data_IF_124420205919
#
_entry.id   IF_124420205919
#
_cell.length_a   1.000
_cell.length_b   1.000
_cell.length_c   1.000
_cell.angle_alpha   90.00
_cell.angle_beta   90.00
_cell.angle_gamma   90.00
#
_symmetry.space_group_name_H-M   'P 1'
#
loop_
_entity.id
_entity.type
_entity.pdbx_description
1 polymer ?
#
# COMPACT_ATOMS: atom_id res chain seq x y z
N UNK A 1 10.71 5.72 42.04
CA UNK A 1 11.79 4.69 40.50
C UNK A 1 11.35 3.27 41.37
N UNK A 2 10.52 3.16 40.33
CA UNK A 2 10.66 1.38 40.48
C UNK A 2 10.54 0.93 39.20
N UNK A 3 11.52 -0.61 39.32
CA UNK A 3 11.70 -0.78 37.92
C UNK A 3 10.50 -1.92 37.10
N UNK A 4 10.03 -1.45 36.28
CA UNK A 4 8.80 -1.71 36.08
C UNK A 4 9.17 -2.81 34.72
N UNK A 5 10.05 -3.64 34.31
CA UNK A 5 11.09 -4.26 33.14
C UNK A 5 10.80 -5.82 33.83
N UNK A 6 10.58 -5.55 34.92
CA UNK A 6 10.58 -7.27 35.22
C UNK A 6 9.27 -7.86 35.34
N UNK A 7 8.03 -7.52 34.66
CA UNK A 7 7.16 -8.51 34.80
C UNK A 7 6.64 -9.10 33.14
N UNK A 8 7.10 -8.22 31.68
CA UNK A 8 7.31 -8.85 31.01
C UNK A 8 8.12 -9.57 30.38
N UNK A 9 9.42 -10.14 30.97
CA UNK A 9 10.67 -10.98 31.04
C UNK A 9 9.77 -12.28 31.56
N UNK A 10 8.92 -12.69 32.48
CA UNK A 10 8.10 -13.38 33.35
C UNK A 10 7.07 -13.96 32.28
N UNK A 11 6.37 -13.24 32.01
CA UNK A 11 5.18 -13.71 31.12
C UNK A 11 5.93 -14.12 29.82
N UNK A 12 6.78 -13.59 28.83
CA UNK A 12 7.07 -14.02 28.04
C UNK A 12 7.96 -15.26 27.72
N UNK A 13 8.64 -15.13 29.24
CA UNK A 13 9.21 -16.67 29.46
C UNK A 13 8.49 -18.28 29.80
N UNK A 14 6.56 -17.86 30.39
CA UNK A 14 6.01 -18.48 31.07
C UNK A 14 4.78 -19.11 29.45
N UNK A 15 4.89 -18.03 28.69
CA UNK A 15 4.08 -18.17 27.47
C UNK A 15 5.08 -19.22 26.77
N UNK A 16 6.08 -19.00 26.47
CA UNK A 16 7.32 -19.68 25.58
C UNK A 16 7.25 -21.28 26.26
N UNK A 17 7.10 -21.28 27.64
CA UNK A 17 7.17 -22.55 28.38
C UNK A 17 6.00 -23.50 28.05
N UNK A 18 5.02 -23.02 28.16
CA UNK A 18 3.60 -23.55 27.84
C UNK A 18 3.79 -23.94 26.42
N UNK A 19 4.08 -23.17 25.66
CA UNK A 19 3.91 -23.39 23.86
C UNK A 19 4.87 -24.62 23.85
N UNK A 20 6.17 -24.39 24.42
CA UNK A 20 7.13 -25.79 23.93
C UNK A 20 6.65 -26.91 24.47
N UNK A 21 6.01 -26.70 25.82
CA UNK A 21 5.22 -28.41 26.30
C UNK A 21 3.89 -28.72 25.30
N UNK A 22 3.35 -27.85 24.55
CA UNK A 22 1.94 -28.52 23.73
C UNK A 22 2.73 -28.95 22.53
N UNK A 23 3.82 -28.00 21.93
CA UNK A 23 4.19 -28.93 21.05
C UNK A 23 5.11 -29.85 20.99
N UNK A 24 5.84 -30.12 22.06
CA UNK A 24 6.81 -31.22 22.19
C UNK A 24 6.20 -32.91 21.70
N UNK A 25 5.10 -32.77 21.77
CA UNK A 25 4.79 -33.92 20.89
C UNK A 25 4.22 -34.17 19.38
N UNK A 26 4.55 -32.75 19.21
CA UNK A 26 4.42 -32.50 17.43
C UNK A 26 5.51 -32.74 16.26
N UNK A 27 5.62 -33.76 16.22
CA UNK A 27 6.69 -34.66 15.16
C UNK A 27 6.51 -33.89 14.28
N UNK A 28 7.30 -32.44 13.96
CA UNK A 28 6.81 -32.40 11.88
C UNK A 28 7.40 -33.71 11.23
N UNK A 29 6.25 -34.03 10.14
CA UNK A 29 6.98 -34.75 8.99
C UNK A 29 8.18 -34.29 9.10
N UNK A 30 9.44 -35.50 8.30
CA UNK A 30 10.60 -35.04 7.78
C UNK A 30 10.63 -34.76 6.22
N UNK A 31 9.66 -34.85 5.73
CA UNK A 31 9.20 -33.70 4.64
C UNK A 31 8.65 -32.43 4.74
N UNK A 32 8.44 -32.03 5.98
CA UNK A 32 7.49 -30.87 6.17
C UNK A 32 8.46 -29.25 5.24
N UNK A 33 9.59 -29.58 6.00
CA UNK A 33 10.48 -28.50 6.16
C UNK A 33 11.18 -28.25 4.33
N UNK A 34 11.05 -29.24 3.55
CA UNK A 34 11.53 -30.13 2.64
C UNK A 34 10.32 -29.09 1.60
N UNK A 35 8.99 -29.84 1.95
CA UNK A 35 7.92 -29.35 0.96
C UNK A 35 7.42 -27.65 0.95
N UNK A 36 7.68 -26.99 2.48
CA UNK A 36 7.65 -25.78 2.29
C UNK A 36 8.52 -24.82 1.55
N UNK A 37 10.32 -25.38 1.91
CA UNK A 37 10.88 -24.95 1.03
C UNK A 37 10.96 -25.11 -0.58
N UNK A 38 10.12 -26.26 -1.06
CA UNK A 38 9.86 -26.48 -2.56
C UNK A 38 8.53 -25.47 -2.82
N UNK A 39 7.84 -25.36 -2.11
CA UNK A 39 6.96 -24.51 -2.23
C UNK A 39 7.18 -23.29 -2.33
N UNK A 40 7.76 -22.62 -1.53
CA UNK A 40 8.45 -21.01 -1.47
C UNK A 40 9.18 -20.21 -2.60
N UNK A 41 10.27 -21.98 -2.83
CA UNK A 41 11.11 -21.49 -4.18
C UNK A 41 10.20 -21.78 -5.71
N UNK A 42 8.97 -22.78 -5.46
CA UNK A 42 8.37 -22.34 -6.58
C UNK A 42 7.55 -20.92 -6.77
N UNK A 43 7.04 -20.87 -5.98
CA UNK A 43 6.49 -19.16 -5.86
C UNK A 43 6.93 -18.06 -6.34
N UNK A 44 8.68 -18.19 -5.53
CA UNK A 44 9.13 -17.03 -5.80
C UNK A 44 9.63 -16.97 -7.93
N UNK A 45 9.87 -18.63 -8.18
CA UNK A 45 10.13 -18.53 -9.36
C UNK A 45 9.12 -17.96 -10.32
N UNK A 46 7.47 -18.46 -10.17
CA UNK A 46 6.45 -18.23 -10.81
C UNK A 46 6.27 -16.51 -10.84
N UNK A 47 6.09 -15.33 -9.67
CA UNK A 47 6.59 -14.04 -9.34
C UNK A 47 7.11 -13.54 -10.55
N UNK A 48 8.83 -14.12 -11.24
CA UNK A 48 10.09 -13.55 -11.99
C UNK A 48 9.14 -13.68 -13.30
N UNK A 49 8.47 -14.64 -13.65
CA UNK A 49 8.42 -14.80 -14.92
C UNK A 49 7.48 -14.22 -15.70
N UNK A 50 6.49 -13.72 -14.86
CA UNK A 50 5.11 -12.47 -15.19
C UNK A 50 5.82 -11.26 -15.47
N UNK A 51 6.85 -10.58 -15.68
CA UNK A 51 7.31 -9.30 -15.71
C UNK A 51 8.09 -9.04 -16.78
N UNK A 52 8.27 -9.96 -17.94
CA UNK A 52 8.38 -9.99 -19.37
C UNK A 52 7.65 -10.15 -20.46
N UNK A 53 5.95 -10.07 -20.36
CA UNK A 53 5.34 -10.56 -21.72
C UNK A 53 4.01 -9.72 -21.54
N UNK A 54 4.88 -8.53 -22.33
CA UNK A 54 3.45 -7.45 -22.97
C UNK A 54 2.93 -8.64 -23.86
N UNK A 55 1.16 -8.50 -23.75
CA UNK A 55 0.85 -9.34 -24.61
C UNK A 55 0.25 -8.16 -25.74
N UNK A 56 0.89 -8.64 -27.00
CA UNK A 56 0.26 -7.64 -28.07
C UNK A 56 -0.86 -8.17 -28.29
N UNK A 57 -2.37 -7.99 -28.76
CA UNK A 57 -3.47 -8.18 -28.20
C UNK A 57 -3.91 -8.32 -30.28
N UNK A 58 -3.91 -9.54 -30.74
CA UNK A 58 -4.08 -9.72 -31.72
C UNK A 58 -5.73 -10.43 -31.63
N UNK A 59 -6.66 -9.54 -31.93
CA UNK A 59 -8.05 -10.67 -31.85
C UNK A 59 -8.47 -11.50 -32.72
N UNK A 60 -8.82 -12.41 -32.85
CA UNK A 60 -9.50 -13.33 -33.66
C UNK A 60 -10.87 -14.02 -33.07
N UNK A 61 -11.98 -13.04 -33.57
CA UNK A 61 -13.20 -13.88 -33.47
C UNK A 61 -13.44 -15.61 -34.04
N UNK A 62 -13.68 -16.18 -33.88
CA UNK A 62 -14.60 -17.10 -34.32
C UNK A 62 -15.18 -17.86 -33.18
N UNK A 63 -16.53 -17.80 -33.81
CA UNK A 63 -18.02 -18.74 -33.36
C UNK A 63 -17.95 -19.78 -34.00
N UNK A 64 -17.89 -20.86 -32.56
CA UNK A 64 -19.05 -22.08 -32.65
C UNK A 64 -18.62 -22.40 -31.22
N UNK A 65 -19.97 -23.33 -30.43
CA UNK A 65 -21.16 -23.45 -30.49
C UNK A 65 -21.52 -24.44 -30.03
N UNK A 66 -22.97 -24.03 -29.38
CA UNK A 66 -23.59 -25.12 -27.94
C UNK A 66 -23.18 -26.41 -27.40
N UNK A 67 -22.84 -26.37 -25.44
CA UNK A 67 -23.91 -27.27 -25.03
C UNK A 67 -24.19 -26.31 -24.14
N UNK A 68 -25.21 -26.04 -23.94
CA UNK A 68 -26.28 -26.04 -22.58
C UNK A 68 -26.64 -27.04 -21.44
N UNK A 69 -25.68 -27.15 -20.69
CA UNK A 69 -25.99 -27.87 -18.95
C UNK A 69 -26.59 -26.73 -18.58
N UNK A 70 -27.56 -27.20 -17.79
CA UNK A 70 -28.30 -26.41 -16.73
C UNK A 70 -28.10 -27.21 -15.54
N UNK A 71 -27.10 -26.38 -15.13
CA UNK A 71 -26.22 -26.53 -14.06
C UNK A 71 -27.59 -26.05 -12.98
N UNK A 72 -27.90 -26.64 -12.26
CA UNK A 72 -28.87 -26.73 -11.03
C UNK A 72 -28.55 -26.05 -9.59
N UNK A 73 -28.83 -24.74 -9.80
CA UNK A 73 -28.32 -23.61 -8.78
C UNK A 73 -27.51 -24.56 -7.57
N UNK A 74 -26.20 -24.52 -7.77
CA UNK A 74 -25.84 -24.95 -6.35
C UNK A 74 -25.65 -23.33 -5.38
N UNK A 75 -26.35 -23.49 -4.60
CA UNK A 75 -26.44 -22.04 -3.99
C UNK A 75 -24.89 -21.91 -3.51
N UNK A 76 -24.89 -20.37 -3.21
CA UNK A 76 -23.42 -19.89 -3.07
C UNK A 76 -23.40 -20.43 -1.89
N UNK A 77 -22.21 -21.16 -1.78
CA UNK A 77 -21.54 -21.75 -0.82
C UNK A 77 -21.12 -19.98 -0.37
N UNK A 78 -21.15 -20.20 1.35
CA UNK A 78 -21.01 -18.81 1.86
C UNK A 78 -19.89 -18.75 2.15
N UNK A 79 -19.09 -17.67 1.54
CA UNK A 79 -17.76 -17.73 1.41
C UNK A 79 -17.20 -17.80 2.61
N UNK A 80 -16.44 -18.33 2.92
CA UNK A 80 -15.64 -18.60 4.24
C UNK A 80 -14.95 -17.39 4.65
N UNK A 81 -15.39 -17.28 6.71
CA UNK A 81 -15.03 -16.09 7.26
C UNK A 81 -13.56 -15.90 6.85
N UNK A 82 -13.48 -15.09 6.72
CA UNK A 82 -11.62 -14.15 6.36
C UNK A 82 -11.30 -14.14 7.97
N UNK A 83 -10.25 -15.33 8.07
CA UNK A 83 -10.15 -14.72 9.53
C UNK A 83 -8.77 -13.56 9.84
N UNK A 84 -9.62 -12.63 10.44
CA UNK A 84 -9.04 -11.48 10.51
C UNK A 84 -7.92 -11.17 11.11
N UNK A 85 -7.52 -12.21 12.81
CA UNK A 85 -6.06 -12.44 13.04
C UNK A 85 -5.64 -12.75 11.91
N UNK A 86 -5.39 -13.34 11.27
CA UNK A 86 -4.82 -14.13 10.09
C UNK A 86 -4.05 -13.34 8.87
N UNK A 87 -5.16 -12.22 8.71
CA UNK A 87 -4.68 -11.26 8.02
C UNK A 87 -4.19 -10.28 8.10
N UNK A 88 -3.92 -9.90 9.90
CA UNK A 88 -3.37 -8.30 10.45
C UNK A 88 -1.83 -8.93 10.27
N UNK A 89 -2.01 -10.16 10.86
CA UNK A 89 -0.04 -10.82 11.13
C UNK A 89 0.27 -11.20 9.93
N UNK A 90 -0.45 -11.72 8.73
CA UNK A 90 0.19 -11.80 6.86
C UNK A 90 0.25 -10.61 6.84
N UNK A 91 -0.27 -9.30 7.05
CA UNK A 91 0.17 -7.92 6.83
C UNK A 91 1.25 -7.37 7.31
N UNK A 92 1.06 -7.40 8.65
CA UNK A 92 2.53 -6.93 9.85
C UNK A 92 3.94 -7.47 8.65
N UNK A 93 3.79 -8.66 8.59
CA UNK A 93 4.68 -9.69 7.98
C UNK A 93 5.41 -9.38 6.68
N UNK A 94 4.36 -9.29 6.21
CA UNK A 94 4.47 -8.95 4.46
C UNK A 94 4.88 -7.30 4.11
N UNK A 95 4.88 -6.28 5.32
CA UNK A 95 5.51 -5.28 5.31
C UNK A 95 6.54 -5.20 5.63
N UNK A 96 6.67 -6.18 6.99
CA UNK A 96 8.54 -6.12 7.28
C UNK A 96 9.73 -7.03 6.48
N UNK A 97 8.97 -7.64 6.08
CA UNK A 97 9.97 -8.49 5.02
C UNK A 97 10.15 -8.06 4.05
N UNK A 98 10.14 -6.90 3.65
CA UNK A 98 9.51 -6.08 2.10
C UNK A 98 10.53 -4.67 2.78
N UNK A 99 12.01 -4.73 2.01
CA UNK A 99 12.48 -4.08 2.44
C UNK A 99 12.40 -2.71 1.57
N UNK A 100 11.47 -1.67 1.74
CA UNK A 100 11.05 -0.72 0.93
C UNK A 100 11.39 0.32 1.15
N UNK A 101 11.98 1.97 1.14
CA UNK A 101 12.33 3.16 1.39
C UNK A 101 11.46 3.90 0.65
N UNK A 102 10.40 3.31 -0.81
CA UNK A 102 9.64 4.35 -1.48
C UNK A 102 8.22 3.74 -1.00
N UNK A 103 7.14 4.43 -0.60
CA UNK A 103 5.78 4.31 -1.12
C UNK A 103 5.49 5.09 -2.30
N UNK A 104 5.28 4.50 -3.15
CA UNK A 104 4.19 5.37 -4.87
C UNK A 104 2.48 5.24 -4.46
N UNK A 105 2.34 6.49 -4.32
CA UNK A 105 1.06 6.86 -4.61
C UNK A 105 0.22 7.36 -5.97
N UNK A 106 -0.81 6.34 -6.49
CA UNK A 106 -1.29 7.18 -7.83
C UNK A 106 -2.70 7.21 -7.48
N UNK A 107 -3.19 8.42 -7.26
CA UNK A 107 -4.80 8.51 -7.79
C UNK A 107 -5.00 9.27 -8.69
N UNK A 108 -6.53 9.37 -8.83
CA UNK A 108 -7.07 10.20 -10.55
C UNK A 108 -8.56 10.59 -9.92
N UNK A 109 -8.58 11.77 -10.32
CA UNK A 109 -9.62 12.81 -10.20
C UNK A 109 -10.30 13.05 -12.02
N UNK A 110 -11.66 13.72 -11.43
CA UNK A 110 -12.50 14.26 -12.73
C UNK A 110 -12.81 15.33 -12.33
N UNK A 111 -13.74 15.40 -10.76
CA UNK A 111 -14.48 16.32 -10.39
C UNK A 111 -14.65 17.34 -10.47
N UNK A 112 -12.61 18.11 -10.53
CA UNK A 112 -12.02 19.36 -10.87
C UNK A 112 -11.80 20.13 -9.15
N UNK A 113 -11.02 19.33 -8.83
CA UNK A 113 -10.20 19.90 -7.47
C UNK A 113 -9.20 20.80 -7.68
N UNK A 114 -8.84 21.04 -6.65
CA UNK A 114 -7.54 22.09 -6.36
C UNK A 114 -6.78 22.59 -8.40
N UNK A 115 -6.65 21.74 -8.44
CA UNK A 115 -5.82 21.91 -9.98
C UNK A 115 -6.62 21.78 -11.28
N UNK A 116 -7.70 20.87 -11.54
CA UNK A 116 -8.51 20.65 -12.73
C UNK A 116 -9.87 21.47 -12.30
N UNK A 117 -10.42 21.16 -13.71
CA UNK A 117 -11.41 21.93 -13.41
C UNK A 117 -12.40 20.46 -13.91
N UNK A 118 -14.28 20.67 -13.31
CA UNK A 118 -14.98 19.13 -13.98
C UNK A 118 -14.78 18.88 -15.56
N UNK A 119 -14.74 17.45 -15.14
CA UNK A 119 -14.38 16.73 -16.65
C UNK A 119 -13.17 16.59 -16.90
N UNK A 120 -11.68 17.67 -16.50
CA UNK A 120 -10.35 17.35 -16.26
C UNK A 120 -9.81 15.86 -15.96
N UNK A 121 -8.71 14.86 -16.42
CA UNK A 121 -8.41 14.29 -15.68
C UNK A 121 -7.18 14.66 -15.09
N UNK A 122 -7.16 14.26 -13.51
CA UNK A 122 -6.01 14.84 -12.93
C UNK A 122 -5.40 13.79 -12.42
N UNK A 123 -4.57 13.44 -12.47
CA UNK A 123 -3.18 12.94 -11.89
C UNK A 123 -2.92 13.09 -10.99
N UNK A 124 -2.77 12.28 -9.45
CA UNK A 124 -1.97 13.06 -8.50
C UNK A 124 -0.95 11.95 -8.57
N UNK A 125 -0.14 12.01 -8.22
CA UNK A 125 1.39 11.09 -7.91
C UNK A 125 2.11 11.59 -6.76
N UNK A 126 2.08 10.80 -5.88
CA UNK A 126 2.55 10.79 -4.42
C UNK A 126 3.87 9.67 -4.25
N UNK A 127 5.14 10.38 -3.57
CA UNK A 127 6.39 9.40 -3.63
C UNK A 127 6.52 9.81 -2.33
N UNK A 128 6.61 8.61 -1.12
CA UNK A 128 7.00 8.79 0.67
C UNK A 128 8.10 8.05 0.87
N UNK A 129 9.49 8.30 1.58
CA UNK A 129 10.45 7.81 2.14
C UNK A 129 9.80 7.08 3.72
N UNK A 130 10.04 5.52 3.69
CA UNK A 130 9.59 4.56 4.52
C UNK A 130 9.52 5.63 5.84
N UNK A 131 10.45 5.94 6.16
CA UNK A 131 10.69 7.10 7.40
C UNK A 131 10.52 8.10 7.48
N UNK A 132 9.60 8.43 6.37
CA UNK A 132 8.93 9.82 6.28
C UNK A 132 9.88 10.92 6.12
N UNK A 133 11.12 10.93 6.35
CA UNK A 133 11.99 11.80 6.04
C UNK A 133 11.89 12.64 4.72
N UNK A 134 11.57 12.29 3.45
CA UNK A 134 11.35 12.85 2.29
C UNK A 134 9.95 12.53 1.53
N UNK A 135 9.27 13.36 0.71
CA UNK A 135 8.30 13.38 -0.15
C UNK A 135 8.36 13.91 -0.69
N UNK A 136 7.18 13.65 -2.27
CA UNK A 136 7.44 14.15 -3.38
C UNK A 136 5.56 14.26 -4.10
N UNK A 137 5.19 15.15 -4.20
CA UNK A 137 3.68 14.81 -5.15
C UNK A 137 4.12 15.69 -6.43
N UNK A 138 3.25 15.06 -7.17
CA UNK A 138 3.29 15.64 -8.82
C UNK A 138 1.88 15.53 -9.42
N UNK A 139 1.82 16.48 -9.75
CA UNK A 139 0.13 16.96 -10.00
C UNK A 139 -0.25 16.82 -12.36
N UNK A 140 -0.90 16.16 -12.37
CA UNK A 140 -0.78 16.36 -13.83
C UNK A 140 -2.35 16.21 -14.16
N UNK A 141 -2.42 17.37 -14.95
CA UNK A 141 -3.90 17.43 -15.51
C UNK A 141 -4.21 17.48 -17.00
N UNK A 142 -4.72 16.87 -17.86
CA UNK A 142 -4.63 16.46 -19.49
C UNK A 142 -3.52 15.91 -19.91
N UNK A 143 -2.68 15.23 -19.10
CA UNK A 143 -1.34 14.55 -19.31
C UNK A 143 -0.16 15.86 -19.50
N UNK A 144 -0.83 16.95 -18.92
CA UNK A 144 0.24 18.29 -18.76
C UNK A 144 0.51 18.52 -17.08
N UNK A 145 1.97 18.22 -16.69
CA UNK A 145 2.42 18.53 -15.40
C UNK A 145 2.08 19.73 -15.01
N UNK A 146 1.33 19.91 -13.86
CA UNK A 146 1.36 21.34 -13.65
C UNK A 146 1.89 21.85 -12.21
N UNK A 147 2.02 20.76 -11.52
CA UNK A 147 2.87 20.99 -10.01
C UNK A 147 3.50 19.96 -10.16
N UNK A 148 4.69 19.83 -9.59
CA UNK A 148 5.75 18.86 -9.17
C UNK A 148 6.26 19.64 -7.63
N UNK A 149 6.07 19.19 -6.36
CA UNK A 149 6.17 19.00 -5.17
C UNK A 149 7.63 18.31 -4.40
N UNK A 150 8.43 18.47 -3.92
CA UNK A 150 9.33 17.60 -3.02
C UNK A 150 9.50 18.39 -1.76
N UNK A 151 9.74 17.57 -0.55
CA UNK A 151 10.35 17.92 0.44
C UNK A 151 11.19 17.18 1.48
N UNK A 152 12.43 17.35 1.61
CA UNK A 152 13.55 16.32 2.44
C UNK A 152 14.22 17.02 3.44
N UNK A 153 15.04 16.22 3.90
CA UNK A 153 16.14 16.82 5.02
C UNK A 153 16.84 18.19 4.54
N UNK A 154 16.85 18.51 3.46
CA UNK A 154 17.85 19.06 2.70
C UNK A 154 16.59 20.54 2.23
N UNK A 155 15.17 20.60 2.70
CA UNK A 155 14.49 21.58 2.34
C UNK A 155 13.80 20.68 1.60
N UNK A 156 12.98 22.08 1.00
CA UNK A 156 12.01 21.27 -0.35
C UNK A 156 12.32 22.52 -2.03
N UNK A 157 11.25 21.80 -2.55
CA UNK A 157 11.25 22.31 -3.91
C UNK A 157 9.65 22.68 -4.69
N UNK A 158 8.98 23.35 -4.86
CA UNK A 158 8.37 23.54 -5.56
C UNK A 158 8.12 24.27 -6.64
N UNK A 159 7.85 23.06 -8.04
CA UNK A 159 7.86 23.68 -9.11
C UNK A 159 6.56 24.08 -9.72
N UNK A 160 6.16 25.24 -10.00
CA UNK A 160 4.79 25.75 -11.05
C UNK A 160 5.03 25.74 -12.20
N UNK A 161 4.43 24.46 -12.99
CA UNK A 161 4.42 24.51 -14.40
C UNK A 161 3.52 25.22 -15.30
N UNK A 162 2.44 26.23 -14.42
CA UNK A 162 1.59 27.04 -14.93
C UNK A 162 2.55 28.41 -15.26
N UNK A 163 3.13 29.05 -13.91
CA UNK A 163 3.89 29.98 -14.01
C UNK A 163 5.18 30.08 -14.34
N UNK A 164 5.64 29.04 -14.74
CA UNK A 164 7.08 28.42 -15.06
C UNK A 164 8.06 29.22 -13.67
N UNK A 165 7.40 28.72 -12.75
CA UNK A 165 8.14 28.94 -11.76
C UNK A 165 8.46 28.13 -10.60
N UNK A 166 9.55 28.40 -9.69
CA UNK A 166 10.03 27.75 -8.56
C UNK A 166 10.13 28.72 -7.46
N UNK A 167 9.86 27.55 -5.97
CA UNK A 167 10.40 28.39 -4.85
C UNK A 167 11.23 26.78 -4.52
N UNK A 168 12.53 27.80 -3.64
CA UNK A 168 12.84 26.75 -2.18
C UNK A 168 12.49 26.94 -1.28
N UNK A 169 11.88 25.88 -0.16
CA UNK A 169 12.05 26.68 1.29
C UNK A 169 13.23 25.60 2.01
N UNK A 170 13.15 26.58 2.57
CA UNK A 170 14.44 25.87 3.43
C UNK A 170 13.97 24.79 4.59
N UNK A 171 14.84 23.83 5.36
CA UNK A 171 14.92 22.67 5.92
C UNK A 171 13.95 23.36 7.15
N UNK A 172 12.62 22.60 6.85
CA UNK A 172 11.90 22.66 8.19
C UNK A 172 11.21 21.61 8.69
N UNK A 173 11.38 21.59 9.98
CA UNK A 173 11.13 20.25 10.76
C UNK A 173 9.23 20.05 10.85
N UNK A 174 8.13 21.34 10.78
CA UNK A 174 7.06 21.06 10.41
C UNK A 174 6.67 20.98 8.85
N UNK A 175 6.94 21.13 8.04
CA UNK A 175 6.66 20.78 6.71
C UNK A 175 6.63 19.52 6.00
N UNK A 176 7.12 18.51 6.89
CA UNK A 176 7.41 17.07 7.19
C UNK A 176 6.20 16.90 7.61
N UNK A 177 6.10 17.53 8.48
CA UNK A 177 4.62 17.13 9.89
C UNK A 177 3.56 16.80 8.81
N UNK A 178 3.21 18.17 8.17
CA UNK A 178 2.11 18.03 7.81
C UNK A 178 1.23 17.27 6.88
N UNK A 179 2.41 16.69 5.92
CA UNK A 179 1.98 15.61 4.90
C UNK A 179 2.20 14.26 5.78
N UNK A 180 3.09 13.44 6.87
CA UNK A 180 3.10 13.38 7.54
C UNK A 180 1.46 12.34 8.25
N UNK A 181 0.80 13.29 8.31
CA UNK A 181 -0.60 13.00 9.05
C UNK A 181 -1.56 12.31 7.64
N UNK A 182 -1.41 12.74 6.59
CA UNK A 182 -2.23 12.75 5.17
C UNK A 182 -1.93 11.07 4.08
N UNK A 183 -1.28 10.13 5.01
CA UNK A 183 -0.44 9.39 3.96
C UNK A 183 -0.54 7.96 5.56
N UNK A 184 -0.92 6.64 4.49
CA UNK A 184 -0.97 5.73 5.28
C UNK A 184 0.23 4.93 4.87
N UNK A 185 1.78 5.20 5.61
CA UNK A 185 3.28 4.42 5.44
C UNK A 185 2.90 3.41 5.89
N UNK A 186 3.83 2.37 5.36
CA UNK A 186 4.01 0.90 5.94
C UNK A 186 4.11 0.79 7.24
N UNK A 187 4.44 1.91 8.29
CA UNK A 187 5.08 2.03 9.55
C UNK A 187 3.65 2.50 10.08
N UNK A 188 2.96 3.26 9.43
CA UNK A 188 1.52 3.67 10.57
C UNK A 188 0.48 2.52 9.93
N UNK A 189 0.60 1.75 9.23
CA UNK A 189 -0.31 0.29 8.65
C UNK A 189 0.42 -0.44 9.92
N UNK A 190 1.40 -0.75 9.97
CA UNK A 190 1.74 -1.70 11.22
C UNK A 190 1.33 -1.49 12.77
N UNK A 191 1.39 0.01 12.56
CA UNK A 191 1.04 0.61 13.96
C UNK A 191 -0.37 0.51 14.05
N UNK A 192 -1.21 0.76 13.12
CA UNK A 192 -3.01 0.65 13.16
C UNK A 192 -3.14 -0.38 13.45
N UNK A 193 -2.34 -1.68 12.66
CA UNK A 193 -2.76 -2.83 12.87
C UNK A 193 -2.59 -3.55 14.21
N UNK A 194 -1.08 -3.03 14.46
CA UNK A 194 -0.92 -3.23 16.10
C UNK A 194 -1.92 -3.05 17.79
N UNK A 195 -2.33 -1.58 17.18
CA UNK A 195 -3.12 -0.84 18.16
C UNK A 195 -4.87 -1.14 17.90
N UNK A 196 -4.77 -2.48 16.84
CA UNK A 196 -6.50 -2.87 16.60
C UNK A 196 -7.32 -1.66 16.28
N UNK A 197 -6.87 -0.41 15.73
CA UNK A 197 -7.29 0.76 14.96
C UNK A 197 -7.66 0.37 13.64
N UNK A 198 -6.95 -0.61 13.11
CA UNK A 198 -7.17 -1.04 11.23
C UNK A 198 -7.71 -2.09 11.66
N UNK A 199 -9.17 -2.63 11.07
CA UNK A 199 -9.93 -3.54 11.32
C UNK A 199 -9.94 -4.57 9.97
N UNK A 200 -10.30 -5.81 9.85
CA UNK A 200 -10.73 -6.70 8.69
C UNK A 200 -11.95 -6.60 8.57
N UNK A 201 -12.44 -5.84 7.29
CA UNK A 201 -13.97 -6.30 6.89
C UNK A 201 -14.27 -7.34 6.57
N UNK A 202 -13.83 -7.53 5.60
CA UNK A 202 -13.91 -9.30 4.87
C UNK A 202 -13.15 -8.84 3.04
N UNK A 203 -13.51 -9.59 1.89
CA UNK A 203 -13.59 -9.46 0.77
C UNK A 203 -13.48 -8.01 0.57
N UNK A 204 -12.65 -7.36 -0.27
CA UNK A 204 -12.47 -6.23 -0.40
C UNK A 204 -12.68 -6.46 -2.19
N UNK A 205 -12.98 -7.10 -3.28
CA UNK A 205 -13.37 -7.00 -4.60
C UNK A 205 -11.93 -7.57 -5.43
N UNK A 206 -11.99 -6.91 -6.02
CA UNK A 206 -10.78 -6.68 -7.26
C UNK A 206 -10.36 -5.30 -7.69
N UNK A 207 -8.86 -5.29 -7.29
CA UNK A 207 -8.25 -4.08 -7.52
C UNK A 207 -6.87 -4.02 -8.07
N UNK A 208 -7.42 -3.16 -9.90
CA UNK A 208 -6.75 -3.54 -10.54
C UNK A 208 -6.36 -5.14 -10.99
N UNK A 209 -7.43 -6.01 -11.62
CA UNK A 209 -7.66 -7.33 -11.65
C UNK A 209 -6.89 -8.61 -10.25
N UNK A 210 -6.55 -7.75 -8.99
CA UNK A 210 -6.39 -8.75 -7.90
C UNK A 210 -7.53 -8.62 -7.06
N UNK A 211 -7.71 -10.02 -6.83
CA UNK A 211 -8.49 -10.26 -5.37
C UNK A 211 -8.14 -9.35 -4.01
N UNK A 212 -8.72 -8.54 -3.55
CA UNK A 212 -8.32 -8.07 -2.36
C UNK A 212 -9.14 -8.40 -1.14
N UNK A 213 -8.94 -8.33 0.52
CA UNK A 213 -9.31 -8.23 1.35
C UNK A 213 -9.19 -6.45 1.95
N UNK A 214 -10.51 -6.46 2.25
CA UNK A 214 -10.56 -4.59 2.69
C UNK A 214 -10.67 -4.71 4.16
N UNK A 215 -9.74 -3.73 4.33
CA UNK A 215 -9.34 -3.16 6.23
C UNK A 215 -9.97 -1.94 6.08
N UNK A 216 -10.37 -1.73 7.34
CA UNK A 216 -11.47 -0.17 7.58
C UNK A 216 -10.82 0.01 8.79
N UNK A 217 -10.68 1.64 8.91
CA UNK A 217 -9.69 2.26 10.17
C UNK A 217 -11.18 3.31 10.60
N UNK A 218 -11.72 3.25 11.41
CA UNK A 218 -12.27 4.14 11.74
C UNK A 218 -11.93 4.69 13.45
N UNK A 219 -11.70 5.98 13.16
CA UNK A 219 -10.61 6.92 14.35
C UNK A 219 -11.79 7.19 15.61
N UNK A 220 -12.79 6.13 15.87
CA UNK A 220 -13.65 6.24 16.99
C UNK A 220 -14.29 7.37 17.59
N UNK A 221 -14.50 8.66 16.75
CA UNK A 221 -15.24 9.86 17.50
C UNK A 221 -14.02 11.17 17.47
N UNK A 222 -12.68 11.05 16.99
CA UNK A 222 -11.67 11.80 16.67
C UNK A 222 -12.10 12.65 15.48
N UNK A 223 -11.66 13.82 15.40
CA UNK A 223 -11.56 14.72 13.88
C UNK A 223 -10.88 14.42 12.78
N UNK A 224 -10.68 12.98 12.99
CA UNK A 224 -9.81 12.27 11.58
C UNK A 224 -10.84 11.59 10.84
N UNK A 225 -10.46 11.27 9.43
CA UNK A 225 -11.47 10.64 8.44
C UNK A 225 -11.08 9.24 8.70
N UNK A 226 -12.19 8.56 8.32
CA UNK A 226 -12.17 7.35 8.42
C UNK A 226 -11.42 6.74 7.09
N UNK A 227 -10.57 5.46 6.99
CA UNK A 227 -9.99 5.20 6.07
C UNK A 227 -10.36 3.82 5.55
N UNK A 228 -10.21 3.41 4.21
CA UNK A 228 -10.37 2.21 3.50
C UNK A 228 -9.08 1.66 3.48
N UNK A 229 -8.42 0.38 3.79
CA UNK A 229 -7.19 -0.20 3.05
C UNK A 229 -7.73 -1.38 2.13
N UNK A 230 -7.14 -1.44 0.99
CA UNK A 230 -7.00 -2.62 0.53
C UNK A 230 -5.94 -3.64 0.38
N UNK A 231 -5.51 -4.61 0.71
CA UNK A 231 -4.86 -5.46 0.57
C UNK A 231 -4.83 -6.75 -0.05
N UNK A 232 -3.74 -7.33 -1.14
CA UNK A 232 -3.94 -8.38 -2.17
C UNK A 232 -3.75 -9.31 -0.89
N UNK A 233 -5.03 -10.43 -1.77
CA UNK A 233 -5.48 -11.17 -0.94
C UNK A 233 -4.33 -12.60 -1.04
N UNK A 234 -3.08 -12.18 -2.10
CA UNK A 234 -2.45 -13.64 -1.92
C UNK A 234 -0.94 -12.60 -1.41
N UNK A 235 -0.40 -11.60 -1.50
CA UNK A 235 0.59 -11.38 -0.97
C UNK A 235 0.76 -10.57 0.38
N UNK A 236 -0.68 -10.21 0.67
CA UNK A 236 -1.08 -9.05 2.24
C UNK A 236 -0.34 -7.85 1.66
N UNK A 237 -0.09 -6.93 1.03
CA UNK A 237 0.75 -6.06 0.70
C UNK A 237 0.00 -5.13 0.50
N UNK A 238 -0.68 -3.89 1.03
CA UNK A 238 -0.94 -2.29 0.22
C UNK A 238 -1.16 -2.55 -1.04
N UNK A 239 -2.42 -1.93 -1.70
CA UNK A 239 -2.55 -2.08 -3.12
C UNK A 239 -3.31 -0.87 -3.36
N UNK A 240 -4.08 -0.59 -2.31
CA UNK A 240 -5.24 0.92 -2.26
C UNK A 240 -5.31 1.09 -1.53
N UNK A 241 -6.13 2.43 -1.12
CA UNK A 241 -6.24 3.08 0.18
C UNK A 241 -6.96 4.09 -0.28
N UNK A 242 -7.83 4.47 0.35
CA UNK A 242 -9.14 5.71 0.25
C UNK A 242 -9.43 6.10 1.69
N UNK A 243 -9.23 7.55 1.70
CA UNK A 243 -10.48 8.23 2.64
C UNK A 243 -11.45 8.57 2.66
N UNK A 244 -12.58 8.37 3.97
CA UNK A 244 -14.08 7.98 3.80
C UNK A 244 -14.30 9.70 3.79
N UNK A 245 -13.99 9.96 2.24
CA UNK A 245 -14.92 11.40 2.69
C UNK A 245 -15.61 11.91 1.48
N UNK A 246 -15.95 12.87 0.89
CA UNK A 246 -16.90 13.05 -0.20
C UNK A 246 -16.12 13.35 -1.40
N UNK A 247 -16.23 12.80 -2.85
CA UNK A 247 -14.99 13.28 -3.42
C UNK A 247 -13.86 12.89 -3.11
N UNK A 248 -13.34 11.99 -2.69
CA UNK A 248 -12.13 11.76 -2.36
C UNK A 248 -11.81 10.61 -3.10
N UNK A 249 -10.21 10.68 -3.92
CA UNK A 249 -9.72 9.83 -4.53
C UNK A 249 -9.38 8.55 -3.80
N UNK A 250 -9.82 7.68 -5.21
CA UNK A 250 -9.08 6.21 -4.08
C UNK A 250 -7.30 6.55 -4.93
N UNK A 251 -6.41 5.90 -3.89
CA UNK A 251 -4.93 5.86 -4.72
C UNK A 251 -4.68 4.29 -4.48
N UNK A 252 -4.25 4.08 -6.23
CA UNK A 252 -3.04 2.85 -6.11
C UNK A 252 -2.11 3.36 -5.46
N UNK A 253 -1.77 2.00 -4.72
CA UNK A 253 -0.83 1.83 -3.79
C UNK A 253 0.65 1.12 -4.50
N UNK A 254 1.61 1.16 -4.70
CA UNK A 254 2.67 0.25 -5.11
C UNK A 254 3.84 0.61 -3.93
N UNK A 255 5.07 0.08 -3.20
CA UNK A 255 5.52 -0.55 -2.43
C UNK A 255 7.18 -0.70 -3.22
N UNK A 256 7.76 0.19 -3.38
CA UNK A 256 9.21 0.11 -4.60
C UNK A 256 10.73 0.22 -3.62
N UNK A 257 11.44 -0.94 -4.13
CA UNK A 257 12.47 -1.30 -3.73
C UNK A 257 13.55 -0.37 -3.68
N UNK A 258 14.33 0.36 -2.39
CA UNK A 258 15.16 1.38 -2.18
C UNK A 258 16.64 1.64 -3.73
N UNK A 259 16.17 1.19 -4.51
CA UNK A 259 17.16 1.78 -5.38
C UNK A 259 17.29 3.05 -5.62
N UNK A 260 18.78 3.51 -5.99
CA UNK A 260 18.80 4.60 -6.36
C UNK A 260 18.24 5.37 -7.47
N UNK A 261 17.69 4.63 -8.23
CA UNK A 261 16.45 5.68 -9.62
C UNK A 261 15.26 5.54 -8.34
N UNK A 262 14.71 4.40 -7.41
CA UNK A 262 13.96 5.39 -7.01
C UNK A 262 13.49 6.25 -5.56
N UNK A 263 14.98 6.04 -4.79
CA UNK A 263 14.93 7.27 -4.28
C UNK A 263 15.30 8.78 -5.06
N UNK A 264 16.00 8.57 -6.06
CA UNK A 264 15.56 10.18 -6.90
C UNK A 264 14.26 10.47 -7.43
N UNK A 265 13.20 9.69 -7.14
CA UNK A 265 11.92 9.67 -7.46
C UNK A 265 11.12 10.98 -6.16
N UNK A 266 11.98 10.85 -5.56
CA UNK A 266 11.41 11.35 -4.15
C UNK A 266 11.74 13.45 -4.20
N UNK A 267 12.22 13.27 -5.09
CA UNK A 267 13.31 14.86 -5.86
C UNK A 267 12.75 15.39 -6.35
N UNK A 268 11.69 16.07 -6.41
CA UNK A 268 11.22 17.45 -7.90
C UNK A 268 12.41 17.97 -8.68
N UNK A 269 12.20 17.96 -9.92
CA UNK A 269 13.33 18.56 -10.69
C UNK A 269 12.73 19.74 -11.44
N UNK A 270 14.22 21.40 -11.26
CA UNK A 270 13.44 22.39 -11.63
C UNK A 270 13.35 22.00 -12.87
N UNK A 271 12.53 22.38 -14.25
CA UNK A 271 13.05 22.22 -15.58
C UNK A 271 14.16 24.09 -15.70
N UNK A 272 15.28 23.24 -17.20
CA UNK A 272 15.45 24.78 -17.54
C UNK A 272 14.63 25.54 -17.84
N UNK A 273 14.62 26.97 -17.70
CA UNK A 273 13.74 28.18 -18.00
C UNK A 273 12.84 28.41 -16.81
N UNK A 274 12.79 27.64 -15.94
CA UNK A 274 11.72 28.17 -14.87
C UNK A 274 12.70 29.38 -13.62
N UNK A 275 11.71 30.26 -13.19
CA UNK A 275 12.26 31.20 -12.52
C UNK A 275 12.68 30.99 -11.20
N UNK A 276 12.95 31.86 -10.08
CA UNK A 276 13.08 31.51 -8.38
C UNK A 276 12.01 32.74 -8.30
N UNK A 277 10.95 32.50 -7.51
CA UNK A 277 10.17 33.07 -6.80
C UNK A 277 11.08 33.50 -5.84
#
# INVERSE_FOLDING_TARGET
MLDDNGFDHALGNRVRTALRTEVADVTAPPTLLADVRRQHTRRRAARRITFFATPVVAAAIAVAGVLTVSDLGSAPTAAEPVNAAYVKEQTAKALDNEAHDVLYERGTDTSGGKYGKPGQNTVYERWYSADRSAFRVRVTVDGTVVEDESKGPDGGVSVDFRNRTWRATSPSLRGAQILAEEVMTPGQIQQHLADDSLKVVGPGGTVGGRPTILLHRDPAGKAEVPVDLWVDDASYLPVQFRYQQDDSVPFAMTLLTPTNDNLALLRAVVPQGFHQQ
#
